data_IF_700354772973
#
_entry.id   IF_700354772973
#
_cell.length_a   1.000
_cell.length_b   1.000
_cell.length_c   1.000
_cell.angle_alpha   90.00
_cell.angle_beta   90.00
_cell.angle_gamma   90.00
#
_symmetry.space_group_name_H-M   'P 1'
#
loop_
_entity.id
_entity.type
_entity.pdbx_description
1 polymer ?
#
# COMPACT_ATOMS: atom_id res chain seq x y z
N UNK A 1 -15.82 -2.40 -28.97
CA UNK A 1 -15.25 -3.68 -28.67
C UNK A 1 -14.75 -3.69 -27.40
N UNK A 2 -16.02 -3.97 -25.97
CA UNK A 2 -15.77 -3.09 -25.03
C UNK A 2 -15.07 -4.73 -24.22
N UNK A 3 -13.79 -4.86 -24.06
CA UNK A 3 -13.54 -5.77 -23.19
C UNK A 3 -13.83 -5.72 -21.88
N UNK A 4 -14.38 -6.73 -21.04
CA UNK A 4 -14.68 -6.64 -19.97
C UNK A 4 -13.60 -5.87 -19.11
N UNK A 5 -13.68 -5.00 -18.02
CA UNK A 5 -12.96 -4.60 -17.06
C UNK A 5 -11.91 -5.81 -16.18
N UNK A 6 -12.58 -6.72 -16.14
CA UNK A 6 -11.92 -8.06 -15.27
C UNK A 6 -10.92 -8.78 -16.48
N UNK A 7 -11.25 -8.73 -17.26
CA UNK A 7 -9.86 -9.28 -18.54
C UNK A 7 -8.58 -8.63 -18.72
N UNK A 8 -9.51 -7.36 -18.75
CA UNK A 8 -8.48 -6.54 -18.41
C UNK A 8 -7.24 -6.53 -17.40
N UNK A 9 -7.74 -6.43 -15.92
CA UNK A 9 -7.08 -7.01 -15.12
C UNK A 9 -6.54 -8.26 -15.03
N UNK A 10 -6.82 -9.00 -15.31
CA UNK A 10 -6.32 -10.60 -15.63
C UNK A 10 -4.79 -10.04 -16.50
N UNK A 11 -5.19 -9.64 -17.44
CA UNK A 11 -4.31 -9.20 -18.53
C UNK A 11 -2.81 -8.66 -18.28
N UNK A 12 -3.20 -7.57 -17.25
CA UNK A 12 -2.19 -6.62 -17.01
C UNK A 12 -1.60 -7.49 -15.72
N UNK A 13 -2.43 -8.28 -15.13
CA UNK A 13 -1.73 -8.75 -13.62
C UNK A 13 -0.82 -9.84 -14.11
N UNK A 14 -0.97 -10.56 -15.00
CA UNK A 14 -0.52 -11.73 -15.22
C UNK A 14 1.43 -11.09 -16.15
N UNK A 15 1.16 -9.48 -16.54
CA UNK A 15 2.41 -9.46 -16.74
C UNK A 15 3.06 -8.99 -15.50
N UNK A 16 2.46 -8.05 -14.58
CA UNK A 16 3.25 -7.76 -12.91
C UNK A 16 4.00 -9.08 -12.62
N UNK A 17 3.36 -10.29 -12.34
CA UNK A 17 3.25 -11.81 -12.10
C UNK A 17 4.86 -12.14 -12.68
N UNK A 18 4.99 -11.54 -13.97
CA UNK A 18 5.35 -12.04 -15.40
C UNK A 18 7.50 -11.44 -14.84
N UNK A 19 7.13 -10.13 -14.26
CA UNK A 19 7.81 -9.22 -13.84
C UNK A 19 8.91 -9.40 -12.69
N UNK A 20 7.88 -9.37 -11.96
CA UNK A 20 8.50 -10.28 -10.16
C UNK A 20 9.35 -11.19 -10.38
N UNK A 21 8.55 -12.57 -11.22
CA UNK A 21 9.68 -13.75 -11.65
C UNK A 21 10.60 -13.27 -12.12
N UNK A 22 11.01 -12.64 -13.33
CA UNK A 22 11.64 -12.55 -14.14
C UNK A 22 12.83 -11.54 -13.53
N UNK A 23 12.42 -10.43 -12.79
CA UNK A 23 13.78 -9.47 -11.59
C UNK A 23 13.89 -10.14 -10.16
N UNK A 24 13.21 -10.81 -9.50
CA UNK A 24 13.02 -11.50 -8.27
C UNK A 24 12.83 -12.57 -7.98
N UNK A 25 11.77 -13.10 -8.15
CA UNK A 25 11.26 -14.02 -7.10
C UNK A 25 12.00 -15.53 -8.14
N UNK A 26 11.98 -15.36 -9.07
CA UNK A 26 12.55 -16.90 -9.83
C UNK A 26 13.82 -17.03 -9.19
N UNK A 27 14.73 -16.33 -8.41
CA UNK A 27 16.00 -16.51 -7.52
C UNK A 27 15.65 -17.22 -6.55
N UNK A 28 14.63 -16.79 -5.37
CA UNK A 28 14.05 -16.89 -4.02
C UNK A 28 13.38 -17.04 -3.93
N UNK A 29 11.98 -17.60 -4.95
CA UNK A 29 10.80 -19.00 -4.57
C UNK A 29 10.16 -18.56 -3.87
N UNK A 30 9.56 -17.26 -2.90
CA UNK A 30 8.63 -16.82 -2.51
C UNK A 30 7.26 -17.65 -2.69
N UNK A 31 6.18 -17.63 -2.10
CA UNK A 31 4.56 -18.08 -2.51
C UNK A 31 4.44 -16.73 -3.26
N UNK A 32 3.12 -16.61 -3.57
CA UNK A 32 1.89 -16.32 -3.83
C UNK A 32 0.95 -16.43 -3.06
N UNK A 33 0.00 -15.56 -2.55
CA UNK A 33 -1.26 -15.45 -2.04
C UNK A 33 -2.23 -14.58 -3.06
N UNK A 34 -3.21 -14.87 -3.91
CA UNK A 34 -3.59 -14.00 -4.40
C UNK A 34 -5.25 -14.01 -3.73
N UNK A 35 -5.36 -12.82 -3.23
CA UNK A 35 -6.83 -12.59 -2.61
C UNK A 35 -8.25 -11.79 -3.28
N UNK A 36 -9.25 -12.14 -3.61
CA UNK A 36 -10.40 -11.45 -4.38
C UNK A 36 -11.72 -11.66 -3.66
N UNK A 37 -12.60 -10.76 -3.74
CA UNK A 37 -13.77 -10.11 -3.24
C UNK A 37 -14.69 -11.37 -3.83
N UNK A 38 -14.11 -11.94 -4.83
CA UNK A 38 -15.31 -12.88 -5.61
C UNK A 38 -14.09 -14.15 -5.99
N UNK A 39 -14.85 -15.31 -6.04
CA UNK A 39 -13.84 -16.78 -6.15
C UNK A 39 -13.62 -16.35 -7.59
N UNK A 40 -11.93 -16.81 -7.70
CA UNK A 40 -11.11 -16.79 -9.01
C UNK A 40 -11.59 -18.02 -9.82
N UNK A 41 -11.74 -17.51 -10.92
CA UNK A 41 -12.20 -18.57 -12.17
C UNK A 41 -10.82 -19.84 -12.42
N UNK A 42 -10.99 -21.06 -12.40
CA UNK A 42 -9.96 -21.76 -12.83
C UNK A 42 -9.17 -21.67 -13.39
N UNK A 43 -9.64 -20.83 -14.94
CA UNK A 43 -8.52 -20.15 -16.24
C UNK A 43 -7.78 -19.31 -15.77
N UNK A 44 -8.05 -18.46 -14.61
CA UNK A 44 -7.33 -17.83 -14.36
C UNK A 44 -5.72 -18.22 -13.04
N UNK A 45 -7.08 -18.96 -12.35
CA UNK A 45 -6.10 -20.23 -11.36
C UNK A 45 -4.69 -20.74 -12.50
N UNK A 46 -5.53 -21.63 -13.42
CA UNK A 46 -4.25 -22.28 -14.44
C UNK A 46 -3.55 -21.43 -14.85
N UNK A 47 -3.73 -20.57 -15.44
CA UNK A 47 -2.97 -19.17 -16.02
C UNK A 47 -1.82 -18.83 -15.31
N UNK A 48 -2.40 -17.87 -14.16
CA UNK A 48 -1.35 -17.53 -13.57
C UNK A 48 -0.07 -18.62 -13.06
N UNK A 49 -0.59 -19.67 -12.39
CA UNK A 49 0.52 -20.93 -12.00
C UNK A 49 1.24 -21.31 -13.13
N UNK A 50 0.98 -21.29 -14.44
CA UNK A 50 2.27 -21.54 -15.54
C UNK A 50 3.75 -20.23 -15.44
N UNK A 51 3.36 -19.40 -14.62
CA UNK A 51 4.17 -18.15 -14.85
C UNK A 51 5.40 -18.45 -13.97
N UNK A 52 4.98 -18.86 -12.51
CA UNK A 52 6.31 -19.30 -11.64
C UNK A 52 6.12 -20.79 -11.11
N UNK A 53 7.17 -21.07 -10.94
CA UNK A 53 7.24 -22.25 -9.96
C UNK A 53 7.29 -22.22 -8.21
N UNK A 54 6.97 -21.00 -7.86
CA UNK A 54 6.71 -20.98 -6.53
C UNK A 54 4.95 -21.33 -6.00
N UNK A 55 4.91 -21.87 -4.89
CA UNK A 55 3.20 -21.76 -4.13
C UNK A 55 2.50 -20.78 -4.50
N UNK A 56 1.77 -21.06 -5.04
CA UNK A 56 0.21 -20.23 -5.51
C UNK A 56 -0.95 -20.63 -4.24
N UNK A 57 -1.01 -19.86 -3.61
CA UNK A 57 -2.39 -20.11 -3.03
C UNK A 57 -3.55 -18.51 -3.15
N UNK A 58 -4.88 -19.22 -3.40
CA UNK A 58 -5.97 -18.26 -4.14
C UNK A 58 -7.28 -18.15 -2.47
N UNK A 59 -7.49 -17.38 -2.16
CA UNK A 59 -8.46 -17.28 -1.64
C UNK A 59 -9.77 -15.68 -1.40
N UNK A 60 -10.65 -16.59 -0.95
CA UNK A 60 -11.76 -15.55 -1.19
C UNK A 60 -12.01 -15.03 0.06
N UNK A 61 -11.84 -13.33 -0.16
CA UNK A 61 -12.01 -12.51 1.36
C UNK A 61 -13.45 -12.79 1.76
N UNK A 62 -13.38 -13.28 2.80
CA UNK A 62 -14.76 -13.13 4.20
C UNK A 62 -15.57 -11.81 3.52
N UNK A 63 -17.17 -12.18 3.37
CA UNK A 63 -17.70 -11.15 3.19
C UNK A 63 -17.72 -9.90 4.00
N UNK A 64 -17.28 -10.30 5.02
CA UNK A 64 -17.45 -8.82 6.55
C UNK A 64 -16.06 -8.16 6.73
N UNK A 65 -15.10 -8.69 5.81
CA UNK A 65 -14.25 -8.17 5.47
C UNK A 65 -14.00 -7.36 4.70
N UNK A 66 -14.74 -7.05 3.33
CA UNK A 66 -14.78 -6.49 2.31
C UNK A 66 -16.03 -5.47 2.36
N UNK A 67 -17.10 -6.08 3.04
CA UNK A 67 -18.16 -4.99 2.78
C UNK A 67 -18.21 -3.94 3.97
N UNK A 68 -18.83 -3.04 3.46
CA UNK A 68 -19.99 -1.47 4.58
C UNK A 68 -19.72 -2.30 5.76
N UNK A 69 -19.37 -2.04 7.37
CA UNK A 69 -19.84 -2.20 8.40
C UNK A 69 -21.38 -2.25 8.89
N UNK A 70 -22.31 -2.43 9.72
CA UNK A 70 -23.29 -2.07 9.38
C UNK A 70 -23.79 -0.82 10.48
N UNK A 71 -22.57 0.12 10.83
CA UNK A 71 -22.92 1.23 11.80
C UNK A 71 -22.67 2.13 10.86
N UNK A 72 -22.26 2.01 9.57
CA UNK A 72 -22.03 2.84 8.35
C UNK A 72 -23.58 3.28 7.70
N UNK A 73 -24.03 4.38 7.98
CA UNK A 73 -25.19 5.15 7.02
C UNK A 73 -25.11 5.23 5.69
N UNK A 74 -25.52 4.19 4.63
CA UNK A 74 -25.71 3.78 3.63
C UNK A 74 -26.45 5.15 3.25
N UNK A 75 -26.86 5.76 3.40
CA UNK A 75 -27.82 6.83 2.11
C UNK A 75 -26.67 8.14 2.51
N UNK A 76 -26.86 8.41 3.57
CA UNK A 76 -25.31 9.56 3.81
C UNK A 76 -23.93 8.77 3.08
N UNK A 77 -23.44 7.53 2.93
CA UNK A 77 -22.62 7.02 2.21
C UNK A 77 -22.51 7.19 0.41
N UNK A 78 -24.22 6.83 -0.11
CA UNK A 78 -24.04 7.24 -1.20
C UNK A 78 -24.48 8.51 -1.83
N UNK A 79 -24.87 9.47 -1.14
CA UNK A 79 -24.93 10.93 -0.88
C UNK A 79 -23.11 11.33 -0.96
N UNK A 80 -22.64 10.98 -0.24
CA UNK A 80 -21.11 11.48 -0.35
C UNK A 80 -20.27 11.01 -1.46
N UNK A 81 -21.03 9.49 -2.01
CA UNK A 81 -20.15 9.27 -3.04
C UNK A 81 -20.88 10.05 -4.26
N UNK A 82 -21.65 9.96 -4.35
CA UNK A 82 -22.56 10.89 -5.95
C UNK A 82 -21.56 12.30 -5.49
N UNK A 83 -21.74 12.74 -4.43
CA UNK A 83 -20.96 14.21 -4.69
C UNK A 83 -18.90 14.25 -5.02
N UNK A 84 -18.62 13.61 -4.60
CA UNK A 84 -17.17 13.25 -4.89
C UNK A 84 -17.18 12.89 -5.99
N UNK A 85 -18.10 12.10 -6.79
CA UNK A 85 -18.02 11.68 -8.58
C UNK A 85 -18.72 12.84 -9.22
N UNK A 86 -19.45 14.06 -8.55
CA UNK A 86 -19.56 14.98 -9.37
C UNK A 86 -18.97 15.98 -9.21
N UNK A 87 -18.10 16.31 -8.43
CA UNK A 87 -16.51 17.13 -7.89
C UNK A 87 -15.62 16.71 -8.54
N UNK A 88 -15.53 15.46 -9.58
CA UNK A 88 -14.08 14.98 -10.58
C UNK A 88 -13.05 14.40 -9.94
N UNK A 89 -13.39 13.80 -8.33
CA UNK A 89 -12.70 13.22 -7.69
C UNK A 89 -12.22 11.66 -7.73
N UNK A 90 -11.28 11.16 -8.56
CA UNK A 90 -10.78 9.53 -9.10
C UNK A 90 -11.27 9.14 -8.08
N UNK A 91 -11.99 7.76 -8.29
CA UNK A 91 -12.65 6.57 -7.99
C UNK A 91 -13.79 7.41 -7.04
N UNK A 92 -14.37 9.01 -6.85
CA UNK A 92 -15.31 9.57 -6.21
C UNK A 92 -16.31 8.65 -5.60
N UNK A 93 -17.12 7.94 -6.94
CA UNK A 93 -18.52 7.56 -6.78
C UNK A 93 -18.06 6.01 -6.89
N UNK A 94 -16.98 5.66 -6.28
CA UNK A 94 -16.70 4.11 -6.37
C UNK A 94 -17.02 3.50 -4.97
N UNK A 95 -17.94 2.27 -4.72
CA UNK A 95 -17.87 1.76 -4.01
C UNK A 95 -17.22 0.40 -3.36
N UNK A 96 -16.73 -0.19 -4.27
CA UNK A 96 -15.56 -1.11 -4.84
C UNK A 96 -14.41 -0.73 -4.35
N UNK A 97 -14.03 0.96 -4.16
CA UNK A 97 -12.67 0.91 -4.28
C UNK A 97 -12.83 1.52 -2.99
N UNK A 98 -13.69 2.09 -2.31
CA UNK A 98 -13.84 2.28 -0.66
C UNK A 98 -13.81 0.69 0.06
N UNK A 99 -14.12 -0.38 -0.33
CA UNK A 99 -13.91 -1.78 0.61
C UNK A 99 -12.78 -1.76 0.44
N UNK A 100 -12.12 -2.07 -1.07
CA UNK A 100 -10.75 -1.70 -1.44
C UNK A 100 -9.73 -1.33 -0.44
N UNK A 101 -9.72 -0.19 0.07
CA UNK A 101 -8.94 0.93 0.71
C UNK A 101 -8.86 0.12 1.97
N UNK A 102 -10.40 -0.02 2.44
CA UNK A 102 -10.82 -0.31 4.53
C UNK A 102 -10.13 -1.96 4.26
N UNK A 103 -10.56 -2.47 3.34
CA UNK A 103 -9.45 -4.09 3.50
C UNK A 103 -8.12 -4.29 3.57
N UNK A 104 -7.53 -3.56 2.21
CA UNK A 104 -6.06 -3.61 2.79
C UNK A 104 -5.82 -2.45 4.01
N UNK A 105 -6.52 -1.22 4.84
CA UNK A 105 -6.12 -0.87 5.79
C UNK A 105 -6.31 -1.92 7.00
N UNK A 106 -7.15 -2.94 6.91
CA UNK A 106 -7.53 -3.48 7.95
C UNK A 106 -7.43 -4.70 8.21
N UNK A 107 -7.49 -5.71 7.06
CA UNK A 107 -8.48 -6.56 7.24
C UNK A 107 -7.18 -8.01 6.55
N UNK A 108 -6.16 -7.60 5.48
CA UNK A 108 -5.80 -8.13 4.17
C UNK A 108 -4.61 -9.03 5.50
N UNK A 109 -3.89 -8.42 5.89
CA UNK A 109 -2.85 -8.95 7.17
C UNK A 109 -3.89 -10.34 8.22
N UNK A 110 -5.12 -10.19 8.10
CA UNK A 110 -5.90 -11.33 9.09
C UNK A 110 -6.46 -12.50 8.30
N UNK A 111 -6.24 -12.42 7.11
CA UNK A 111 -6.45 -13.45 6.22
C UNK A 111 -5.70 -14.95 6.49
N UNK A 112 -6.52 -15.93 6.60
CA UNK A 112 -5.97 -17.23 6.94
C UNK A 112 -5.27 -17.47 6.02
N UNK A 113 -5.09 -17.63 4.85
CA UNK A 113 -3.87 -17.73 4.02
C UNK A 113 -2.24 -17.18 4.21
N UNK A 114 -2.84 -15.83 5.41
CA UNK A 114 -1.60 -15.13 5.22
C UNK A 114 -0.85 -15.09 6.72
N UNK A 115 -1.93 -15.86 7.87
CA UNK A 115 -1.68 -16.21 9.12
C UNK A 115 0.06 -17.15 9.53
N UNK A 116 0.52 -17.76 8.40
CA UNK A 116 1.83 -17.94 8.56
C UNK A 116 2.83 -17.41 7.94
N UNK A 117 2.33 -16.50 7.89
CA UNK A 117 4.31 -15.35 7.25
C UNK A 117 3.35 -14.25 8.39
N UNK A 118 5.09 -13.88 8.38
CA UNK A 118 5.17 -12.73 8.74
C UNK A 118 5.17 -11.28 7.99
N UNK A 119 6.47 -11.24 6.83
CA UNK A 119 6.26 -10.45 6.14
C UNK A 119 5.44 -10.64 4.32
N UNK A 120 4.94 -9.59 4.04
CA UNK A 120 4.47 -9.82 2.68
C UNK A 120 5.29 -8.72 1.72
N UNK A 121 5.21 -8.80 0.60
CA UNK A 121 4.88 -7.88 -0.88
C UNK A 121 3.79 -7.62 -1.71
N UNK A 122 3.67 -6.47 -1.44
CA UNK A 122 2.40 -5.86 -2.11
C UNK A 122 2.65 -5.93 -3.53
N UNK A 123 1.90 -6.50 -4.32
CA UNK A 123 2.38 -6.31 -5.97
C UNK A 123 1.01 -6.45 -6.86
N UNK A 124 0.75 -5.18 -7.02
CA UNK A 124 -1.03 -4.81 -7.98
C UNK A 124 -0.84 -5.28 -9.05
N UNK A 125 -1.71 -5.56 -9.92
CA UNK A 125 -1.76 -5.53 -11.30
C UNK A 125 -1.13 -4.05 -11.88
N UNK A 126 -0.84 -4.33 -13.17
CA UNK A 126 -0.25 -2.97 -13.55
C UNK A 126 1.01 -2.05 -13.50
N UNK A 127 1.78 -3.08 -12.62
CA UNK A 127 3.28 -2.70 -12.08
C UNK A 127 4.35 -2.64 -12.81
N UNK A 128 5.68 -2.51 -13.20
CA UNK A 128 6.70 -2.57 -14.06
C UNK A 128 7.74 -2.80 -12.80
N UNK A 129 8.67 -3.69 -13.11
CA UNK A 129 9.99 -3.55 -12.02
C UNK A 129 11.35 -3.73 -13.16
N UNK A 130 11.75 -2.76 -13.42
CA UNK A 130 13.36 -2.07 -13.97
C UNK A 130 14.50 -2.76 -13.35
N UNK A 131 14.48 -2.73 -12.28
CA UNK A 131 15.63 -3.29 -12.16
C UNK A 131 15.78 -4.95 -12.02
N UNK A 132 16.36 -5.62 -11.94
CA UNK A 132 16.64 -6.87 -10.87
C UNK A 132 17.22 -7.17 -9.66
N UNK A 133 16.87 -7.56 -8.53
CA UNK A 133 16.57 -7.54 -7.18
C UNK A 133 17.19 -9.13 -7.15
N UNK A 134 18.86 -8.65 -6.92
CA UNK A 134 19.45 -10.03 -6.66
C UNK A 134 19.73 -9.78 -4.83
N UNK A 135 20.09 -9.12 -4.00
CA UNK A 135 19.63 -9.64 -2.79
C UNK A 135 18.22 -9.75 -2.06
N UNK A 136 17.83 -10.60 -1.19
CA UNK A 136 16.58 -11.23 -0.74
C UNK A 136 16.22 -9.79 0.33
N UNK A 137 14.93 -8.96 -0.07
CA UNK A 137 14.36 -7.72 0.50
C UNK A 137 14.08 -8.69 2.42
N UNK A 138 13.26 -9.99 1.78
CA UNK A 138 12.77 -10.13 3.66
C UNK A 138 13.60 -10.47 4.11
N UNK A 139 15.09 -11.25 4.11
CA UNK A 139 16.07 -11.22 4.36
C UNK A 139 16.88 -10.02 4.80
N UNK A 140 16.87 -8.91 4.29
CA UNK A 140 17.47 -7.89 4.03
C UNK A 140 16.36 -7.07 5.49
N UNK A 141 15.17 -7.09 5.16
CA UNK A 141 13.99 -6.45 6.64
C UNK A 141 14.21 -7.12 7.91
N UNK A 142 14.36 -8.88 7.75
CA UNK A 142 14.64 -9.20 8.83
C UNK A 142 15.78 -9.38 10.07
N UNK A 143 16.60 -8.99 8.98
CA UNK A 143 18.38 -9.13 9.52
C UNK A 143 18.16 -7.64 9.98
N UNK A 144 17.82 -6.46 9.54
CA UNK A 144 17.98 -5.45 9.83
C UNK A 144 17.03 -4.33 10.76
N UNK A 145 16.06 -5.54 11.55
CA UNK A 145 14.90 -5.20 11.80
C UNK A 145 14.27 -3.89 11.47
N UNK A 146 13.53 -4.08 9.86
CA UNK A 146 13.12 -3.11 9.58
C UNK A 146 11.19 -3.86 9.70
N UNK A 147 10.83 -3.07 9.92
CA UNK A 147 8.93 -3.39 9.79
C UNK A 147 8.19 -2.95 8.59
N UNK A 148 8.96 -1.53 7.62
CA UNK A 148 7.80 -1.05 6.63
C UNK A 148 8.91 -0.65 5.75
N UNK A 149 8.77 -1.07 4.43
CA UNK A 149 9.45 -0.47 3.33
C UNK A 149 8.73 0.09 1.87
N UNK A 150 9.20 0.67 1.55
CA UNK A 150 8.78 1.58 0.02
C UNK A 150 9.75 2.18 -0.54
N UNK A 151 8.62 2.24 -2.05
CA UNK A 151 9.57 2.62 -3.20
C UNK A 151 9.08 3.99 -3.49
N UNK A 152 7.90 4.44 -3.31
CA UNK A 152 7.44 5.92 -4.01
C UNK A 152 6.49 6.76 -2.62
N UNK A 153 7.00 7.67 -2.65
CA UNK A 153 6.04 8.57 -1.58
C UNK A 153 5.57 9.98 -2.14
N UNK A 154 4.34 10.34 -1.89
CA UNK A 154 3.63 11.67 -2.69
C UNK A 154 2.93 12.09 -2.10
N UNK A 155 2.33 13.25 -1.98
CA UNK A 155 1.07 13.85 -1.75
C UNK A 155 -0.43 13.08 -1.77
N UNK A 156 -0.99 13.10 -0.87
CA UNK A 156 -2.74 12.86 -1.18
C UNK A 156 -3.21 13.79 -1.31
N UNK A 157 -4.55 14.20 -2.35
CA UNK A 157 -5.43 14.77 -2.64
C UNK A 157 -6.00 14.85 -1.47
N UNK A 158 -5.84 15.87 -0.43
CA UNK A 158 -6.63 16.39 0.68
C UNK A 158 -7.87 16.09 0.79
N UNK A 159 -8.74 16.57 -0.76
CA UNK A 159 -10.39 15.97 -1.03
C UNK A 159 -10.65 14.80 -0.45
N UNK A 160 -10.10 14.00 -0.15
CA UNK A 160 -10.74 12.37 -0.07
C UNK A 160 -10.12 12.25 1.64
N UNK A 161 -9.74 13.27 2.35
CA UNK A 161 -9.16 12.70 3.74
C UNK A 161 -9.48 13.98 4.49
N UNK A 162 -10.31 14.56 4.33
CA UNK A 162 -10.67 15.80 5.06
C UNK A 162 -10.75 15.88 6.59
N UNK A 163 -10.75 14.81 7.23
CA UNK A 163 -11.37 14.42 8.54
C UNK A 163 -10.17 13.58 9.24
N UNK A 164 -9.34 12.95 8.32
CA UNK A 164 -8.25 11.80 8.52
C UNK A 164 -7.70 12.34 9.61
N UNK A 165 -6.66 13.47 9.31
CA UNK A 165 -6.00 13.94 10.57
C UNK A 165 -6.82 14.63 11.66
N UNK A 166 -7.45 15.17 11.59
CA UNK A 166 -8.18 15.26 13.05
C UNK A 166 -8.82 13.98 13.56
N UNK A 167 -8.90 13.15 13.17
CA UNK A 167 -9.26 11.76 13.28
C UNK A 167 -8.45 10.97 14.40
N UNK A 168 -7.15 11.36 13.46
CA UNK A 168 -6.13 10.94 13.81
C UNK A 168 -5.00 11.59 15.36
N UNK A 169 -5.65 12.95 15.59
CA UNK A 169 -5.56 13.74 16.36
C UNK A 169 -6.24 13.21 17.86
N UNK A 170 -7.71 13.21 17.57
CA UNK A 170 -8.70 12.72 18.37
C UNK A 170 -7.45 11.22 19.14
N UNK A 171 -7.60 10.34 17.87
CA UNK A 171 -6.53 8.79 18.92
C UNK A 171 -5.74 9.17 19.58
N UNK A 172 -4.64 9.63 18.98
CA UNK A 172 -3.24 9.95 19.80
C UNK A 172 -3.56 10.49 21.10
N UNK A 173 -4.73 11.66 21.20
CA UNK A 173 -5.29 12.19 22.37
C UNK A 173 -5.46 10.99 23.66
N UNK A 174 -6.17 10.02 22.93
CA UNK A 174 -6.62 8.88 23.77
C UNK A 174 -5.89 8.19 24.25
N UNK A 175 -5.17 7.80 23.19
CA UNK A 175 -3.94 6.59 23.35
C UNK A 175 -2.25 7.43 23.30
N UNK A 176 -2.04 8.02 24.01
CA UNK A 176 -0.75 8.56 23.70
C UNK A 176 0.50 8.22 23.76
N UNK A 177 0.35 6.86 24.47
CA UNK A 177 0.96 5.47 24.72
C UNK A 177 1.46 4.83 23.63
N UNK A 178 0.73 4.88 22.28
CA UNK A 178 1.24 4.21 21.04
C UNK A 178 2.35 5.13 20.37
N UNK A 179 2.70 6.65 20.69
CA UNK A 179 3.16 7.31 20.06
C UNK A 179 4.73 6.78 20.23
N UNK A 180 5.44 6.55 19.03
CA UNK A 180 6.76 6.13 19.34
C UNK A 180 8.07 7.60 19.50
N UNK A 181 8.64 7.65 20.67
CA UNK A 181 9.30 9.12 20.91
C UNK A 181 10.21 8.91 19.57
N UNK A 182 10.59 7.75 18.57
CA UNK A 182 11.75 8.04 17.76
C UNK A 182 10.96 8.23 16.38
N UNK A 183 9.88 8.29 16.42
CA UNK A 183 8.43 8.56 15.24
C UNK A 183 9.46 9.41 13.98
N UNK A 184 8.65 8.68 12.74
CA UNK A 184 8.69 9.97 11.33
C UNK A 184 7.64 10.96 11.31
N UNK A 185 7.16 11.85 12.54
CA UNK A 185 6.38 12.95 12.80
C UNK A 185 6.63 13.75 11.22
N UNK A 186 7.87 14.00 11.33
CA UNK A 186 8.71 15.07 10.95
C UNK A 186 8.42 15.18 9.05
N UNK A 187 8.14 13.78 8.76
CA UNK A 187 7.54 12.69 7.24
C UNK A 187 6.00 13.40 7.11
N UNK A 188 5.23 13.29 7.86
CA UNK A 188 3.61 13.33 7.86
C UNK A 188 3.16 14.76 8.33
N UNK A 189 3.89 15.84 8.98
CA UNK A 189 4.00 17.26 9.52
C UNK A 189 5.02 18.17 9.61
N UNK A 190 4.94 19.23 9.06
CA UNK A 190 5.93 20.33 8.85
C UNK A 190 5.57 21.18 10.40
N UNK A 191 4.56 21.38 10.80
CA UNK A 191 4.19 22.12 12.45
C UNK A 191 4.04 21.15 13.97
N UNK A 192 4.57 20.01 14.09
CA UNK A 192 4.62 19.30 15.22
C UNK A 192 3.55 18.92 15.05
N UNK A 193 2.60 18.37 14.03
CA UNK A 193 1.55 17.88 14.03
C UNK A 193 0.30 18.78 14.02
N UNK A 194 0.31 19.56 13.96
CA UNK A 194 -0.93 20.57 14.02
C UNK A 194 -1.63 20.11 12.95
N UNK A 195 -0.83 19.99 11.67
CA UNK A 195 -2.03 19.84 10.49
C UNK A 195 -0.71 18.91 10.12
N UNK A 196 -1.62 17.92 9.01
CA UNK A 196 -1.25 17.27 7.65
C UNK A 196 -0.38 17.69 6.26
N UNK A 197 0.52 17.32 6.61
CA UNK A 197 1.22 17.81 5.15
C UNK A 197 0.85 17.36 3.76
N UNK A 198 0.01 16.47 4.00
CA UNK A 198 -0.89 14.97 3.24
C UNK A 198 0.28 14.06 2.57
N UNK A 199 1.58 14.23 3.08
CA UNK A 199 2.64 13.14 2.85
C UNK A 199 2.23 11.72 3.07
N UNK A 200 2.72 10.44 2.11
CA UNK A 200 2.45 9.48 2.31
C UNK A 200 2.94 8.44 1.44
N UNK A 201 3.78 7.22 1.88
CA UNK A 201 4.37 6.43 0.83
C UNK A 201 3.36 5.26 0.51
N UNK A 202 3.66 5.63 -0.86
CA UNK A 202 2.43 4.98 -1.70
C UNK A 202 2.03 2.90 -1.81
N UNK A 203 1.00 2.90 -1.13
CA UNK A 203 1.05 1.05 -1.04
C UNK A 203 0.90 0.15 -1.82
N UNK A 204 0.90 0.68 -3.32
CA UNK A 204 0.64 -0.25 -4.28
C UNK A 204 2.33 -0.83 -4.09
N UNK A 205 3.03 -0.13 -3.71
CA UNK A 205 4.60 -1.13 -3.55
C UNK A 205 4.78 -1.02 -1.71
N UNK A 206 4.32 -2.50 -1.10
CA UNK A 206 4.95 -2.33 0.17
C UNK A 206 5.68 -3.50 0.48
N UNK A 207 6.80 -3.39 1.14
CA UNK A 207 7.64 -4.89 1.85
C UNK A 207 7.50 -4.73 3.40
N UNK A 208 6.04 -5.35 3.95
CA UNK A 208 6.22 -4.67 5.38
C UNK A 208 6.01 -6.08 6.37
N UNK A 209 6.37 -6.08 7.72
CA UNK A 209 6.21 -6.91 8.68
C UNK A 209 4.37 -6.95 9.46
N UNK A 210 3.79 -7.85 8.55
CA UNK A 210 2.51 -7.98 9.32
C UNK A 210 2.61 -7.90 10.87
N UNK A 211 3.45 -8.41 11.66
CA UNK A 211 3.12 -8.54 13.01
C UNK A 211 3.03 -7.14 13.66
N UNK A 212 3.41 -5.67 13.07
CA UNK A 212 2.93 -4.36 13.00
C UNK A 212 1.32 -4.17 12.86
N UNK A 213 1.39 -4.74 11.99
CA UNK A 213 -0.56 -4.55 11.33
C UNK A 213 -1.37 -5.33 12.45
N UNK A 214 -0.77 -6.83 13.07
CA UNK A 214 -1.49 -7.39 13.86
C UNK A 214 -1.59 -6.78 15.06
N UNK A 215 -0.37 -5.89 15.69
CA UNK A 215 -0.18 -5.50 16.88
C UNK A 215 -1.27 -4.65 17.51
N UNK A 216 -1.56 -4.78 18.88
CA UNK A 216 -3.08 -4.02 19.21
C UNK A 216 -2.87 -2.58 18.99
N UNK A 217 -1.21 -1.51 19.07
CA UNK A 217 -1.54 -0.42 18.56
C UNK A 217 -2.06 0.05 17.17
N UNK A 218 -1.92 -0.67 16.30
CA UNK A 218 -1.75 -0.38 14.80
C UNK A 218 -3.79 -0.96 14.86
N UNK A 219 -4.03 -1.99 15.41
CA UNK A 219 -5.54 -2.94 15.64
C UNK A 219 -6.51 -1.89 16.04
N UNK A 220 -5.89 -0.91 17.32
CA UNK A 220 -6.86 -0.09 18.39
C UNK A 220 -7.24 0.93 17.17
N UNK A 221 -5.92 1.82 16.39
CA UNK A 221 -5.88 2.70 15.30
C UNK A 221 -6.80 2.22 14.70
N UNK A 222 -6.35 1.38 13.39
CA UNK A 222 -7.80 0.91 12.50
C UNK A 222 -8.88 0.96 13.01
N UNK A 223 -9.37 0.16 14.29
CA UNK A 223 -11.06 0.04 14.65
C UNK A 223 -11.25 1.48 15.27
N UNK A 224 -10.60 2.40 15.30
CA UNK A 224 -10.88 3.96 15.69
C UNK A 224 -11.29 4.60 14.69
N UNK A 225 -10.54 4.37 13.28
CA UNK A 225 -10.44 5.18 11.73
C UNK A 225 -12.13 4.16 11.39
N UNK A 226 -12.37 2.68 11.71
CA UNK A 226 -13.07 2.08 10.91
C UNK A 226 -14.93 3.15 11.68
N UNK A 227 -14.79 2.79 13.16
CA UNK A 227 -15.72 3.54 13.76
C UNK A 227 -16.28 4.60 12.89
N UNK A 228 -15.30 5.52 12.83
CA UNK A 228 -15.29 6.98 12.50
C UNK A 228 -16.30 7.21 11.31
N UNK A 229 -15.91 5.76 10.29
CA UNK A 229 -16.60 5.47 8.83
C UNK A 229 -16.49 6.25 7.38
N UNK A 230 -15.19 7.17 7.60
CA UNK A 230 -14.05 7.92 6.88
C UNK A 230 -13.78 7.40 5.23
N UNK A 231 -13.85 5.92 5.80
CA UNK A 231 -13.79 5.19 4.44
C UNK A 231 -14.79 5.41 3.85
N UNK A 232 -16.11 5.72 3.94
CA UNK A 232 -17.02 5.37 3.11
C UNK A 232 -18.16 6.98 3.06
N UNK A 233 -17.86 7.72 4.37
CA UNK A 233 -18.01 9.13 4.26
C UNK A 233 -17.66 9.93 3.71
N UNK A 234 -16.07 9.68 3.37
CA UNK A 234 -15.02 10.48 2.38
C UNK A 234 -14.49 9.16 1.35
N UNK A 235 -13.16 9.40 1.00
CA UNK A 235 -12.47 8.40 0.78
C UNK A 235 -11.46 8.00 1.18
N UNK A 236 -10.89 7.62 2.15
CA UNK A 236 -9.79 7.10 2.86
C UNK A 236 -8.84 5.95 2.53
N UNK A 237 -7.80 6.36 1.50
CA UNK A 237 -6.92 5.39 1.08
C UNK A 237 -6.35 4.60 2.02
N UNK A 238 -5.64 3.53 1.70
CA UNK A 238 -5.02 2.52 2.77
C UNK A 238 -3.75 3.11 2.95
N UNK A 239 -3.42 4.27 1.56
CA UNK A 239 -1.94 4.83 1.68
C UNK A 239 -1.49 5.58 2.96
N UNK A 240 -2.16 6.74 2.66
CA UNK A 240 -2.62 8.01 4.15
C UNK A 240 -2.44 6.91 4.97
N UNK A 241 -3.47 6.00 5.16
CA UNK A 241 -3.31 4.93 6.98
C UNK A 241 -2.45 4.45 7.77
N UNK A 242 -1.84 3.32 6.61
CA UNK A 242 -0.61 3.10 6.59
C UNK A 242 0.84 3.63 6.90
N UNK A 243 0.76 4.76 6.41
CA UNK A 243 1.99 5.42 5.87
C UNK A 243 1.84 6.76 7.79
N UNK A 244 0.76 6.88 8.25
CA UNK A 244 0.39 8.02 9.43
C UNK A 244 0.82 6.88 10.54
N UNK A 245 0.33 5.58 10.48
CA UNK A 245 0.71 4.71 11.26
C UNK A 245 2.32 4.48 11.31
N UNK A 246 2.49 4.05 10.08
CA UNK A 246 4.08 3.80 10.69
C UNK A 246 4.68 4.95 10.52
N UNK A 247 4.56 6.27 10.59
CA UNK A 247 5.27 7.69 10.93
C UNK A 247 5.05 7.58 11.96
N UNK A 248 4.13 7.37 12.69
CA UNK A 248 3.42 7.90 14.18
C UNK A 248 3.93 6.81 15.15
N UNK A 249 4.06 5.13 14.98
CA UNK A 249 3.85 4.03 15.77
C UNK A 249 5.24 3.54 15.84
N UNK A 250 6.12 3.44 14.76
CA UNK A 250 7.03 2.77 14.95
C UNK A 250 8.38 4.18 15.00
N UNK A 251 9.66 3.21 15.50
CA UNK A 251 10.91 3.98 14.63
C UNK A 251 10.90 4.55 13.70
N UNK A 252 11.21 5.48 13.59
CA UNK A 252 11.92 6.07 11.95
C UNK A 252 12.98 5.15 11.32
N UNK A 253 13.70 4.71 12.38
CA UNK A 253 14.84 3.57 11.71
C UNK A 253 14.33 2.07 11.20
N UNK A 254 13.12 1.74 11.63
CA UNK A 254 12.67 0.67 11.12
C UNK A 254 12.03 0.33 9.90
N UNK A 255 11.90 2.38 9.58
CA UNK A 255 10.91 2.36 7.93
C UNK A 255 12.34 2.31 6.81
N UNK A 256 12.26 2.01 5.75
CA UNK A 256 13.06 1.55 4.80
C UNK A 256 12.58 2.34 3.50
N UNK A 257 13.53 2.78 2.92
CA UNK A 257 13.55 3.58 1.33
C UNK A 257 14.29 1.96 0.70
N UNK A 258 13.26 1.97 -0.38
CA UNK A 258 14.52 0.41 -1.16
C UNK A 258 14.85 1.79 -2.67
N UNK A 259 16.05 1.68 -2.41
CA UNK A 259 17.01 3.19 -3.31
C UNK A 259 16.82 1.63 -4.41
N UNK A 260 17.11 0.33 -4.33
CA UNK A 260 17.53 -0.34 -5.33
C UNK A 260 16.44 -1.27 -6.16
N UNK A 261 15.17 -1.24 -5.87
CA UNK A 261 13.84 -1.28 -6.29
C UNK A 261 13.41 -1.02 -7.14
N UNK A 262 14.13 -0.57 -8.54
CA UNK A 262 13.48 0.54 -9.27
C UNK A 262 11.93 -0.33 -10.25
N UNK A 263 10.69 0.85 -9.47
CA UNK A 263 9.04 0.31 -9.74
C UNK A 263 8.43 1.50 -10.64
N UNK A 264 7.51 0.95 -11.32
CA UNK A 264 6.57 1.91 -11.70
C UNK A 264 5.45 1.19 -11.54
N UNK A 265 4.62 2.06 -11.38
CA UNK A 265 2.74 2.20 -11.22
C UNK A 265 2.55 3.32 -11.81
N UNK A 266 2.13 3.00 -12.63
CA UNK A 266 1.93 4.81 -13.70
C UNK A 266 0.88 5.55 -13.12
N UNK A 267 1.46 6.55 -12.83
CA UNK A 267 2.23 7.00 -13.55
C UNK A 267 3.66 7.60 -13.09
N UNK A 268 3.75 7.16 -12.23
CA UNK A 268 5.04 7.49 -11.74
C UNK A 268 6.09 6.38 -11.39
N UNK A 269 7.34 6.55 -11.92
CA UNK A 269 8.15 5.58 -11.91
C UNK A 269 9.44 5.80 -10.77
N UNK A 270 10.10 5.01 -9.94
CA UNK A 270 11.11 5.17 -8.84
C UNK A 270 12.36 4.36 -9.79
N UNK A 271 13.43 5.48 -10.61
CA UNK A 271 14.17 4.97 -10.87
C UNK A 271 15.39 4.82 -10.01
N UNK A 272 16.53 3.78 -10.12
CA UNK A 272 17.79 4.28 -8.79
C UNK A 272 18.68 5.32 -9.52
N UNK A 273 18.72 6.23 -8.79
CA UNK A 273 19.94 7.98 -9.41
C UNK A 273 21.28 7.28 -9.41
N UNK A 274 21.77 6.71 -8.24
CA UNK A 274 23.00 6.37 -8.27
C UNK A 274 23.35 5.11 -9.32
N UNK A 275 24.27 5.54 -10.20
CA UNK A 275 24.84 5.01 -10.92
C UNK A 275 25.43 3.66 -10.89
N UNK A 276 26.03 3.60 -10.22
CA UNK A 276 26.43 1.77 -9.55
C UNK A 276 25.06 1.05 -9.12
N UNK A 277 24.34 1.30 -8.25
CA UNK A 277 23.05 0.65 -7.99
C UNK A 277 22.40 0.21 -9.70
N UNK A 278 22.01 1.57 -10.22
CA UNK A 278 21.39 0.88 -11.61
C UNK A 278 22.04 -0.17 -12.78
N UNK A 279 23.28 0.53 -12.44
CA UNK A 279 24.11 -0.70 -13.72
C UNK A 279 23.65 -2.04 -12.80
N UNK A 280 23.82 -2.15 -11.59
CA UNK A 280 25.00 -3.66 -10.88
C UNK A 280 23.09 -4.32 -10.90
N UNK A 281 22.20 -3.60 -10.84
CA UNK A 281 20.43 -3.73 -11.09
C UNK A 281 20.31 -3.71 -12.47
N UNK A 282 21.21 -3.80 -13.20
CA UNK A 282 20.53 -4.02 -14.60
C UNK A 282 19.38 -3.24 -15.39
N UNK A 283 18.87 -2.11 -14.64
CA UNK A 283 17.90 -1.17 -14.50
C UNK A 283 17.62 -0.92 -15.95
N UNK A 284 16.24 -0.48 -16.45
CA UNK A 284 15.95 -0.82 -17.72
C UNK A 284 14.77 1.09 -17.90
N UNK A 285 15.05 1.48 -16.60
CA UNK A 285 14.31 2.70 -16.35
C UNK A 285 15.15 4.00 -16.64
N UNK A 286 14.63 4.99 -17.05
CA UNK A 286 15.33 6.13 -17.28
C UNK A 286 15.88 6.96 -16.04
N UNK A 287 16.83 7.12 -15.05
CA UNK A 287 17.34 7.55 -14.19
C UNK A 287 16.85 9.48 -13.71
N UNK A 288 16.80 9.86 -15.04
CA UNK A 288 16.23 11.22 -15.09
C UNK A 288 14.78 11.35 -14.61
N UNK A 289 13.88 10.48 -15.07
CA UNK A 289 12.52 10.17 -15.22
C UNK A 289 12.49 10.16 -13.78
N UNK A 290 12.59 9.60 -12.76
CA UNK A 290 12.44 9.05 -11.35
C UNK A 290 11.94 10.40 -10.77
N UNK A 291 10.45 9.33 -10.03
CA UNK A 291 9.81 10.72 -9.42
C UNK A 291 10.13 11.12 -8.15
N UNK A 292 11.28 10.14 -8.09
CA UNK A 292 11.66 10.56 -6.04
C UNK A 292 11.81 12.40 -5.69
N UNK A 293 12.25 12.98 -6.77
CA UNK A 293 12.71 14.60 -6.39
C UNK A 293 11.55 15.23 -7.44
N UNK A 294 10.73 14.72 -7.95
CA UNK A 294 9.47 15.65 -8.55
C UNK A 294 8.91 16.58 -7.35
N UNK A 295 8.60 17.70 -7.82
CA UNK A 295 7.52 18.86 -6.99
C UNK A 295 6.48 18.06 -5.99
N UNK A 296 6.43 16.99 -6.67
CA UNK A 296 4.36 16.44 -6.08
C UNK A 296 5.20 14.79 -5.40
N UNK A 297 6.80 14.58 -5.13
CA UNK A 297 6.98 13.49 -4.37
C UNK A 297 7.13 13.96 -2.75
N UNK A 298 7.26 13.13 -2.07
CA UNK A 298 7.90 13.33 -0.42
C UNK A 298 9.19 12.83 0.23
N UNK A 299 9.85 12.05 -1.08
CA UNK A 299 10.89 11.39 -0.67
C UNK A 299 12.00 12.43 0.34
N UNK A 300 12.42 13.73 -0.32
CA UNK A 300 13.12 15.15 -0.60
C UNK A 300 12.38 15.39 1.32
N UNK A 301 11.30 15.08 1.78
CA UNK A 301 10.72 15.06 3.26
C UNK A 301 11.52 14.05 4.40
N UNK A 302 11.20 12.53 3.28
CA UNK A 302 11.78 11.46 4.18
C UNK A 302 13.01 11.38 4.60
N UNK A 303 13.82 12.13 3.52
CA UNK A 303 15.25 11.83 3.71
C UNK A 303 15.58 13.10 4.54
N UNK A 304 15.37 13.95 4.98
CA UNK A 304 15.65 15.34 5.68
C UNK A 304 14.91 15.21 7.22
N UNK A 305 13.85 14.82 7.62
CA UNK A 305 13.33 14.32 8.74
C UNK A 305 13.61 12.76 9.22
#
# INVERSE_FOLDING_TARGET
MSVPTRHIVFVVFLLSVREVEDRFNRKFGYPYVLLNDEPFDEEFKKRVSVLSSAPMEFGLIPHDHWNAPSWIDEQRATEARRKMGEDGIIYGDSLPYRNMCRFNSGFFFRHSLLQKYRYYWRVEPWVHFHCDVNSDPFRFMQDHNKSYGFTISMYEFEATIRSLWETVKEFSKIYPKTLNPQNALGFVSDDGGANYNLCHFWSNFEIADMDFWRGDTYMSFFEFLDQKGGFYYERWGDAPVHSIAAALFLPRSSVHFFEEIGYEHPPYTHCPINEEQWTAGRCSCNPKGSFDYDGYSCLSRWEKN
#
